data_IF_621251370023
#
_entry.id   IF_621251370023
#
_cell.length_a   1.000
_cell.length_b   1.000
_cell.length_c   1.000
_cell.angle_alpha   90.00
_cell.angle_beta   90.00
_cell.angle_gamma   90.00
#
_symmetry.space_group_name_H-M   'P 1'
#
loop_
_entity.id
_entity.type
_entity.pdbx_description
1 polymer ?
#
# COMPACT_ATOMS: atom_id res chain seq x y z
N UNK A 1 -7.95 -0.08 -6.34
CA UNK A 1 -8.86 1.19 -6.87
C UNK A 1 -8.38 1.75 -7.97
N UNK A 2 -6.73 2.01 -8.33
CA UNK A 2 -6.78 3.02 -9.66
C UNK A 2 -7.27 1.96 -10.83
N UNK A 3 -7.29 0.28 -11.39
CA UNK A 3 -7.67 0.12 -12.10
C UNK A 3 -8.87 -0.38 -12.58
N UNK A 4 -9.83 -0.12 -11.37
CA UNK A 4 -11.43 0.42 -12.27
C UNK A 4 -11.80 1.79 -11.98
N UNK A 5 -11.02 2.83 -11.91
CA UNK A 5 -11.00 4.49 -12.03
C UNK A 5 -10.39 5.06 -13.22
N UNK A 6 -9.14 4.48 -13.56
CA UNK A 6 -8.55 4.86 -14.56
C UNK A 6 -8.58 4.35 -15.51
N UNK A 7 -8.61 4.84 -16.77
CA UNK A 7 -8.51 4.19 -18.32
C UNK A 7 -6.88 3.56 -18.63
N UNK A 8 -7.53 2.24 -18.72
CA UNK A 8 -6.25 1.00 -19.04
C UNK A 8 -4.83 1.81 -19.90
N UNK A 9 -4.92 2.53 -20.33
CA UNK A 9 -3.77 3.26 -21.09
C UNK A 9 -3.22 4.32 -19.89
N UNK A 10 -3.59 4.92 -18.93
CA UNK A 10 -3.10 5.99 -18.20
C UNK A 10 -2.68 5.15 -16.37
N UNK A 11 -3.09 4.10 -16.36
CA UNK A 11 -2.78 2.88 -15.13
C UNK A 11 -1.27 2.95 -15.01
N UNK A 12 -0.85 3.52 -13.26
CA UNK A 12 0.65 3.14 -13.18
C UNK A 12 1.27 1.39 -13.53
N UNK A 13 0.25 0.60 -13.06
CA UNK A 13 0.63 -1.09 -13.56
C UNK A 13 1.95 -1.13 -11.91
N UNK A 14 1.43 -0.50 -10.95
CA UNK A 14 2.54 -0.29 -9.68
C UNK A 14 2.86 -1.76 -9.58
N UNK A 15 1.93 -2.53 -9.01
CA UNK A 15 1.53 -4.25 -9.02
C UNK A 15 2.88 -4.88 -10.24
N UNK A 16 2.40 -4.58 -11.41
CA UNK A 16 3.49 -5.52 -12.12
C UNK A 16 4.68 -4.96 -12.11
N UNK A 17 4.73 -3.61 -12.33
CA UNK A 17 6.39 -3.08 -12.15
C UNK A 17 7.01 -3.62 -10.27
N UNK A 18 6.06 -3.95 -9.60
CA UNK A 18 6.97 -3.96 -8.04
C UNK A 18 7.60 -5.93 -8.55
N UNK A 19 6.28 -6.55 -9.01
CA UNK A 19 6.89 -7.67 -9.24
C UNK A 19 8.10 -8.36 -10.46
N UNK A 20 7.80 -7.10 -11.53
CA UNK A 20 9.25 -7.29 -12.20
C UNK A 20 10.39 -6.92 -11.32
N UNK A 21 10.56 -5.91 -10.91
CA UNK A 21 11.74 -5.40 -10.40
C UNK A 21 11.95 -6.49 -9.21
N UNK A 22 11.28 -7.05 -8.39
CA UNK A 22 11.35 -8.08 -6.89
C UNK A 22 12.01 -9.72 -7.72
N UNK A 23 11.25 -9.80 -9.18
CA UNK A 23 11.97 -10.97 -9.54
C UNK A 23 12.93 -11.01 -10.63
N UNK A 24 13.78 -9.87 -11.07
CA UNK A 24 15.41 -9.80 -11.90
C UNK A 24 16.17 -9.05 -10.48
N UNK A 25 15.61 -8.80 -9.61
CA UNK A 25 16.36 -8.26 -8.48
C UNK A 25 16.28 -9.10 -7.60
N UNK A 26 16.28 -10.49 -7.51
CA UNK A 26 16.05 -10.94 -5.98
C UNK A 26 16.33 -11.14 -4.97
N UNK A 27 17.50 -10.00 -4.45
CA UNK A 27 18.97 -10.34 -3.89
C UNK A 27 17.96 -9.72 -1.66
N UNK A 28 17.19 -9.22 -2.02
CA UNK A 28 16.88 -8.51 -0.64
C UNK A 28 15.92 -9.84 -0.37
N UNK A 29 15.07 -10.63 -1.03
CA UNK A 29 14.16 -11.73 -1.03
C UNK A 29 14.43 -12.94 -0.70
N UNK A 30 15.27 -13.34 -1.52
CA UNK A 30 15.59 -14.52 -1.99
C UNK A 30 15.40 -15.51 -0.89
N UNK A 31 16.51 -15.45 0.08
CA UNK A 31 16.86 -16.21 1.13
C UNK A 31 15.87 -16.39 2.09
N UNK A 32 14.50 -15.32 1.66
CA UNK A 32 13.55 -15.58 2.88
C UNK A 32 12.50 -15.93 2.47
N UNK A 33 11.99 -16.08 1.34
CA UNK A 33 10.83 -16.90 0.73
C UNK A 33 10.86 -18.06 0.09
N UNK A 34 10.20 -18.47 -0.38
CA UNK A 34 9.65 -19.62 -0.95
C UNK A 34 10.21 -19.75 -2.32
N UNK A 35 10.69 -20.86 -3.21
CA UNK A 35 11.42 -20.89 -4.14
C UNK A 35 10.40 -21.43 -5.54
N UNK A 36 9.12 -21.88 -4.96
CA UNK A 36 8.03 -22.46 -6.00
C UNK A 36 7.24 -20.64 -6.48
N UNK A 37 7.22 -20.67 -7.19
CA UNK A 37 6.56 -19.63 -7.88
C UNK A 37 5.87 -18.91 -7.54
N UNK A 38 4.40 -19.72 -7.45
CA UNK A 38 3.29 -19.34 -6.82
C UNK A 38 3.23 -19.08 -5.35
N UNK A 39 4.19 -19.89 -4.50
CA UNK A 39 4.40 -19.28 -3.10
C UNK A 39 4.94 -18.03 -2.82
N UNK A 40 6.46 -18.06 -4.04
CA UNK A 40 7.07 -16.64 -3.85
C UNK A 40 6.13 -15.19 -4.29
N UNK A 41 5.18 -15.34 -5.01
CA UNK A 41 4.44 -14.30 -5.52
C UNK A 41 4.06 -13.97 -4.44
N UNK A 42 3.01 -14.81 -3.47
CA UNK A 42 2.17 -14.63 -2.06
C UNK A 42 3.46 -13.93 -0.85
N UNK A 43 4.44 -14.49 -0.76
CA UNK A 43 5.21 -14.07 0.21
C UNK A 43 6.10 -12.90 -0.46
N UNK A 44 5.72 -12.46 -1.53
CA UNK A 44 6.13 -11.33 -2.14
C UNK A 44 5.42 -9.90 -1.36
N UNK A 45 4.52 -10.27 -1.48
CA UNK A 45 3.30 -9.27 -1.23
C UNK A 45 2.39 -9.27 0.35
N UNK A 46 2.42 -10.45 0.60
CA UNK A 46 1.50 -10.25 1.94
C UNK A 46 2.61 -11.05 3.27
N UNK A 47 3.94 -11.68 2.64
CA UNK A 47 4.91 -12.00 3.98
C UNK A 47 4.41 -10.97 4.97
N UNK A 48 4.52 -11.23 6.03
CA UNK A 48 5.01 -10.47 7.72
C UNK A 48 6.46 -10.12 7.95
N UNK A 49 7.79 -10.91 6.64
CA UNK A 49 8.82 -10.21 6.72
C UNK A 49 8.81 -9.26 5.88
N UNK A 50 8.09 -8.25 5.19
CA UNK A 50 8.27 -7.27 4.53
C UNK A 50 8.78 -6.94 3.55
N UNK A 51 9.63 -7.84 2.98
CA UNK A 51 11.21 -7.71 2.04
C UNK A 51 10.93 -6.69 0.67
N UNK A 52 9.76 -6.29 0.54
CA UNK A 52 9.48 -5.55 -0.65
C UNK A 52 9.80 -3.95 0.12
N UNK A 53 10.52 -3.71 1.48
CA UNK A 53 10.86 -2.13 1.83
C UNK A 53 11.85 -1.77 1.53
N UNK A 54 12.50 -2.66 0.98
CA UNK A 54 13.82 -2.41 0.59
C UNK A 54 13.91 -2.35 -1.30
N UNK A 55 12.46 -2.51 -1.77
CA UNK A 55 12.51 -1.70 -3.38
C UNK A 55 11.78 -0.98 -3.45
N UNK A 56 11.47 0.00 -2.20
CA UNK A 56 10.41 1.14 -2.59
C UNK A 56 11.59 2.84 -3.20
N UNK A 57 12.84 2.62 -2.83
CA UNK A 57 13.81 3.45 -3.79
C UNK A 57 14.31 3.19 -4.77
N UNK A 58 13.78 2.33 -5.12
CA UNK A 58 14.34 1.79 -6.66
C UNK A 58 13.10 2.37 -7.84
N UNK A 59 13.89 3.26 -8.96
CA UNK A 59 13.53 4.41 -9.66
C UNK A 59 12.31 3.82 -10.11
N UNK A 60 11.98 2.73 -10.48
CA UNK A 60 10.82 1.93 -11.57
C UNK A 60 9.93 1.97 -10.66
N UNK A 61 9.64 1.76 -9.31
CA UNK A 61 8.61 1.18 -8.21
C UNK A 61 8.37 2.73 -7.88
N UNK A 62 9.36 3.67 -7.40
CA UNK A 62 8.90 4.97 -6.99
C UNK A 62 8.34 5.73 -7.85
N UNK A 63 8.89 5.80 -9.51
CA UNK A 63 7.96 6.32 -10.72
C UNK A 63 6.95 5.87 -10.40
N UNK A 64 6.56 4.70 -10.82
CA UNK A 64 4.97 4.48 -10.73
C UNK A 64 4.14 4.41 -9.20
N UNK A 65 4.67 4.25 -8.42
CA UNK A 65 4.06 4.61 -7.32
C UNK A 65 4.14 6.07 -7.22
N UNK A 66 4.47 7.21 -7.36
CA UNK A 66 4.08 8.43 -7.88
C UNK A 66 3.13 8.86 -9.09
N UNK A 67 3.66 7.90 -9.74
CA UNK A 67 1.93 7.92 -11.29
C UNK A 67 0.84 7.50 -10.54
N UNK A 68 0.78 6.28 -9.34
CA UNK A 68 -0.51 6.43 -8.82
C UNK A 68 -1.17 6.88 -8.13
N UNK A 69 -0.46 7.75 -7.31
CA UNK A 69 -0.75 8.63 -6.16
C UNK A 69 -1.15 10.04 -7.30
N UNK A 70 -0.68 10.39 -8.05
CA UNK A 70 -0.79 11.09 -9.36
C UNK A 70 -2.20 11.35 -9.80
N UNK A 71 -2.40 10.03 -10.69
CA UNK A 71 -3.64 9.60 -11.18
C UNK A 71 -4.74 8.83 -10.02
N UNK A 72 -4.73 9.14 -8.97
CA UNK A 72 -6.46 8.92 -7.87
C UNK A 72 -5.66 9.93 -7.33
N UNK A 73 -5.03 11.10 -7.33
CA UNK A 73 -5.79 12.24 -6.82
C UNK A 73 -6.67 13.21 -8.35
N UNK A 74 -6.61 13.11 -9.28
CA UNK A 74 -7.00 13.33 -10.11
C UNK A 74 -8.56 12.96 -10.57
N UNK A 75 -9.34 12.51 -9.39
CA UNK A 75 -10.03 11.22 -9.53
C UNK A 75 -10.67 11.33 -8.19
N UNK A 76 -11.89 12.06 -8.00
CA UNK A 76 -13.14 11.37 -6.56
C UNK A 76 -13.37 10.18 -6.68
N UNK A 77 -12.41 10.06 -5.02
CA UNK A 77 -12.63 8.15 -4.89
C UNK A 77 -13.59 7.68 -4.47
N UNK A 78 -14.82 6.72 -4.86
CA UNK A 78 -16.17 6.23 -4.55
C UNK A 78 -16.16 6.07 -3.06
N UNK A 79 -16.82 6.14 -2.37
CA UNK A 79 -16.70 5.88 -0.64
C UNK A 79 -16.83 3.94 -0.53
N UNK A 80 -17.35 3.53 -1.52
CA UNK A 80 -17.50 1.90 -1.86
C UNK A 80 -16.68 1.43 -2.09
N UNK A 81 -15.44 2.00 -2.92
CA UNK A 81 -14.28 1.81 -2.89
C UNK A 81 -13.28 1.57 -1.81
N UNK A 82 -13.51 2.82 -1.13
CA UNK A 82 -12.88 2.85 0.07
C UNK A 82 -13.32 2.04 0.79
N UNK A 83 -14.60 1.35 1.56
CA UNK A 83 -14.91 0.85 2.04
C UNK A 83 -14.70 -0.92 1.49
N UNK A 84 -14.12 -1.25 0.71
CA UNK A 84 -13.91 -2.26 0.48
C UNK A 84 -12.22 -2.89 0.27
N UNK A 85 -11.11 -1.97 0.15
CA UNK A 85 -10.03 -1.73 0.37
C UNK A 85 -9.15 -1.35 1.66
N UNK A 86 -9.92 -0.45 1.80
CA UNK A 86 -9.62 0.30 2.96
C UNK A 86 -10.58 0.35 4.00
N UNK A 87 -11.05 -0.52 4.88
CA UNK A 87 -12.48 -0.40 5.75
C UNK A 87 -12.59 0.61 7.04
N UNK A 88 -11.26 0.49 7.56
CA UNK A 88 -10.87 1.18 8.91
C UNK A 88 -10.67 2.48 8.23
N UNK A 89 -9.99 3.37 7.10
CA UNK A 89 -10.25 4.60 6.82
C UNK A 89 -11.54 4.69 6.22
N UNK A 90 -12.34 4.27 5.95
CA UNK A 90 -13.71 4.18 5.37
C UNK A 90 -14.58 4.52 7.03
N UNK A 91 -14.41 4.31 7.98
CA UNK A 91 -15.50 4.26 9.15
C UNK A 91 -14.75 5.85 9.55
N UNK A 92 -13.68 6.37 9.54
CA UNK A 92 -13.18 7.40 9.76
C UNK A 92 -13.50 8.58 8.69
N UNK A 93 -13.88 7.92 7.78
CA UNK A 93 -13.95 9.07 7.01
C UNK A 93 -15.67 9.04 6.91
N UNK A 94 -16.95 8.40 7.20
CA UNK A 94 -17.77 8.54 7.72
C UNK A 94 -18.04 9.18 8.71
N UNK A 95 -16.83 9.33 9.85
CA UNK A 95 -17.06 10.04 11.13
C UNK A 95 -16.44 11.52 10.97
N UNK A 96 -16.21 12.22 9.48
CA UNK A 96 -15.38 13.18 9.42
C UNK A 96 -14.32 13.56 9.93
N UNK A 97 -13.35 12.94 10.57
CA UNK A 97 -12.05 12.43 10.87
C UNK A 97 -10.79 12.20 10.12
N UNK A 98 -11.37 12.00 8.87
CA UNK A 98 -10.13 12.05 7.71
C UNK A 98 -10.63 12.49 6.48
N UNK A 99 -9.70 13.06 5.87
CA UNK A 99 -10.25 13.69 3.97
C UNK A 99 -9.92 12.53 3.73
N UNK A 100 -10.44 12.28 2.06
CA UNK A 100 -10.34 10.87 1.15
C UNK A 100 -9.35 11.24 0.22
N UNK A 101 -8.27 11.34 0.45
CA UNK A 101 -7.31 11.91 -0.49
C UNK A 101 -5.94 10.39 -0.46
N UNK A 102 -5.54 10.39 -1.34
CA UNK A 102 -4.37 9.29 -1.15
C UNK A 102 -3.14 8.95 -0.45
N UNK A 103 -2.64 10.62 -0.26
CA UNK A 103 -1.87 10.22 0.55
C UNK A 103 -1.82 10.31 1.91
N UNK A 104 -3.50 10.68 2.50
CA UNK A 104 -4.12 10.58 3.63
C UNK A 104 -4.52 9.45 4.42
N UNK A 105 -5.08 8.91 2.94
CA UNK A 105 -4.94 7.50 3.39
C UNK A 105 -4.04 6.51 3.83
N UNK A 106 -3.00 6.93 2.80
CA UNK A 106 -1.50 5.65 3.41
C UNK A 106 -1.09 6.25 5.25
N UNK A 107 -1.12 7.51 5.52
CA UNK A 107 -0.81 7.81 6.68
C UNK A 107 -1.90 7.48 7.73
N UNK A 108 -2.78 7.96 7.07
CA UNK A 108 -3.81 7.07 8.42
C UNK A 108 -3.66 5.51 8.47
N UNK A 109 -3.17 4.76 7.72
CA UNK A 109 -2.93 3.30 7.22
C UNK A 109 -1.87 2.86 8.82
N UNK A 110 -0.35 3.90 8.36
CA UNK A 110 0.86 3.97 9.11
C UNK A 110 0.39 4.28 10.75
N UNK A 111 -0.67 5.75 10.76
CA UNK A 111 -1.01 5.41 12.59
C UNK A 111 -1.73 4.80 12.56
N UNK A 112 -2.58 3.55 12.29
CA UNK A 112 -3.02 2.51 13.18
C UNK A 112 -1.91 1.83 13.50
N UNK A 113 -0.66 1.37 13.23
CA UNK A 113 0.66 0.68 13.53
C UNK A 113 0.85 1.80 14.85
N UNK A 114 1.11 2.97 14.91
CA UNK A 114 1.61 4.06 16.10
C UNK A 114 0.52 4.14 17.15
N UNK A 115 -0.63 3.93 16.70
CA UNK A 115 -2.17 3.87 17.52
C UNK A 115 -1.51 2.95 18.78
N UNK A 116 -1.45 2.14 18.14
CA UNK A 116 -1.28 0.19 19.10
C UNK A 116 -0.03 0.49 19.52
N UNK A 117 1.25 1.50 19.25
CA UNK A 117 1.83 1.71 19.98
C UNK A 117 1.66 2.49 21.05
N UNK A 118 1.26 3.90 21.18
CA UNK A 118 0.99 4.62 21.71
C UNK A 118 0.25 4.00 22.94
N UNK A 119 -1.24 3.42 22.43
CA UNK A 119 -2.23 2.98 23.44
C UNK A 119 -0.85 1.99 24.53
N UNK A 120 -0.30 1.40 24.36
CA UNK A 120 0.74 0.33 25.26
C UNK A 120 1.63 1.30 25.87
N UNK A 121 2.27 2.20 25.69
CA UNK A 121 3.43 3.37 26.05
C UNK A 121 2.40 4.08 26.65
N UNK A 122 1.03 4.58 26.81
CA UNK A 122 0.31 5.83 27.71
C UNK A 122 0.37 4.78 28.40
N UNK A 123 0.82 5.53 29.98
CA UNK A 123 0.56 5.40 31.45
C UNK A 123 -1.18 5.73 31.30
N UNK A 124 -1.72 4.21 32.26
CA UNK A 124 -3.40 4.52 32.60
C UNK A 124 -3.11 6.30 33.65
N UNK A 125 -3.51 7.06 32.92
CA UNK A 125 -3.80 8.16 33.99
C UNK A 125 -5.40 7.78 35.35
N UNK A 126 -4.61 7.41 36.27
CA UNK A 126 -5.38 7.39 37.32
C UNK A 126 -6.13 8.51 37.82
#
# INVERSE_FOLDING_TARGET
MENELISPEQRSRVLEVIDEVMLNEPGYWKKYYRPTWSQAMVDIHFSLSDRIRYYWPHPRIRQSVEKLIANLNNVTLPLGLISQFMPVQFERLSEGVLTPTPHNLIIDKIQDVLRAYRFGCTPDVA
#
